data_IF_588547104587
#
_entry.id   IF_588547104587
#
_cell.length_a   1.000
_cell.length_b   1.000
_cell.length_c   1.000
_cell.angle_alpha   90.00
_cell.angle_beta   90.00
_cell.angle_gamma   90.00
#
_symmetry.space_group_name_H-M   'P 1'
#
loop_
_entity.id
_entity.type
_entity.pdbx_description
1 polymer ?
#
# COMPACT_ATOMS: atom_id res chain seq x y z
N UNK A 1 -1.96 -27.09 -14.59
CA UNK A 1 -0.74 -27.02 -14.32
C UNK A 1 -1.11 -25.68 -13.62
N UNK A 2 -0.78 -25.65 -12.30
CA UNK A 2 -1.28 -24.25 -11.41
C UNK A 2 -0.02 -23.89 -10.63
N UNK A 3 0.59 -22.91 -11.01
CA UNK A 3 1.48 -22.10 -10.09
C UNK A 3 1.09 -22.18 -8.85
N UNK A 4 1.88 -22.93 -8.10
CA UNK A 4 1.99 -23.03 -6.54
C UNK A 4 1.82 -21.49 -6.32
N UNK A 5 1.00 -20.33 -5.29
CA UNK A 5 1.45 -19.38 -5.14
C UNK A 5 2.35 -19.80 -3.72
N UNK A 6 3.74 -18.93 -4.41
CA UNK A 6 4.73 -19.03 -3.81
C UNK A 6 4.59 -18.21 -1.84
N UNK A 7 4.69 -19.26 -0.99
CA UNK A 7 4.58 -18.97 0.32
C UNK A 7 6.16 -17.65 0.60
N UNK A 8 5.55 -16.29 0.68
CA UNK A 8 6.41 -15.65 0.98
C UNK A 8 6.92 -15.74 2.54
N UNK A 9 8.49 -16.23 2.00
CA UNK A 9 9.22 -16.09 3.17
C UNK A 9 9.54 -15.19 3.85
N UNK A 10 8.89 -15.36 5.69
CA UNK A 10 9.08 -14.47 6.55
C UNK A 10 10.23 -13.66 6.59
N UNK A 11 11.06 -14.43 6.48
CA UNK A 11 12.69 -14.11 6.04
C UNK A 11 12.82 -13.06 5.21
N UNK A 12 12.59 -12.63 3.99
CA UNK A 12 12.67 -11.91 3.62
C UNK A 12 12.31 -10.07 3.77
N UNK A 13 10.35 -9.91 4.30
CA UNK A 13 10.46 -9.27 4.55
C UNK A 13 11.45 -8.48 6.14
N UNK A 14 11.82 -9.57 7.01
CA UNK A 14 13.28 -9.01 7.51
C UNK A 14 14.80 -8.27 7.50
N UNK A 15 14.85 -9.47 6.41
CA UNK A 15 16.30 -9.32 6.07
C UNK A 15 15.91 -7.53 5.35
N UNK A 16 14.87 -7.51 4.63
CA UNK A 16 14.35 -5.90 4.24
C UNK A 16 14.74 -4.96 5.07
N UNK A 17 13.72 -5.40 6.02
CA UNK A 17 13.71 -4.24 7.14
C UNK A 17 15.31 -4.42 8.16
N UNK A 18 15.61 -5.10 8.24
CA UNK A 18 17.46 -4.73 8.95
C UNK A 18 18.06 -3.92 8.14
N UNK A 19 18.43 -4.62 6.87
CA UNK A 19 19.33 -3.39 5.69
C UNK A 19 18.80 -2.04 5.96
N UNK A 20 16.97 -1.98 6.22
CA UNK A 20 16.89 -0.52 5.56
C UNK A 20 17.13 0.30 6.81
N UNK A 21 16.84 -0.51 8.08
CA UNK A 21 16.81 0.11 9.45
C UNK A 21 18.33 0.73 9.69
N UNK A 22 19.18 -0.18 9.65
CA UNK A 22 20.81 -0.10 9.59
C UNK A 22 21.40 0.82 8.26
N UNK A 23 21.11 0.73 7.43
CA UNK A 23 21.34 2.20 6.25
C UNK A 23 20.50 3.30 6.82
N UNK A 24 19.22 3.52 7.24
CA UNK A 24 18.83 4.78 7.71
C UNK A 24 19.66 5.21 8.82
N UNK A 25 19.81 4.06 10.26
CA UNK A 25 20.40 4.82 11.35
C UNK A 25 21.97 5.31 10.75
N UNK A 26 22.36 4.42 10.23
CA UNK A 26 24.27 5.27 9.88
C UNK A 26 24.19 6.03 8.84
N UNK A 27 23.32 6.00 8.04
CA UNK A 27 23.04 7.61 7.39
C UNK A 27 22.76 8.81 7.88
N UNK A 28 21.97 8.45 8.98
CA UNK A 28 21.24 10.15 9.43
C UNK A 28 22.66 10.31 11.04
N UNK A 29 23.41 9.29 11.25
CA UNK A 29 24.40 9.49 12.29
C UNK A 29 25.95 10.29 11.20
N UNK A 30 25.54 10.15 9.65
CA UNK A 30 27.06 10.27 8.92
C UNK A 30 26.49 11.86 8.86
N UNK A 31 27.94 12.82 9.81
CA UNK A 31 26.98 14.18 9.15
C UNK A 31 27.84 14.97 7.88
N UNK A 32 28.35 14.15 7.18
CA UNK A 32 29.66 14.23 5.86
C UNK A 32 28.23 13.76 4.98
N UNK A 33 27.09 12.75 5.08
CA UNK A 33 26.38 13.20 3.70
C UNK A 33 25.49 14.26 3.57
N UNK A 34 25.45 14.58 1.86
CA UNK A 34 25.30 15.74 1.08
C UNK A 34 24.60 14.97 -0.24
N UNK A 35 24.28 16.00 -0.82
CA UNK A 35 23.36 15.46 -2.29
C UNK A 35 24.31 15.58 -3.35
N UNK A 36 25.68 15.95 -3.15
CA UNK A 36 26.79 15.75 -4.28
C UNK A 36 27.77 14.57 -3.93
N UNK A 37 27.54 13.65 -2.33
CA UNK A 37 28.27 12.72 -2.23
C UNK A 37 27.44 11.44 -1.76
N UNK A 38 25.90 11.61 -1.88
CA UNK A 38 24.65 10.47 -1.09
C UNK A 38 25.48 9.18 -2.03
N UNK A 39 25.61 9.23 -3.25
CA UNK A 39 25.83 7.76 -3.99
C UNK A 39 27.05 7.05 -3.51
N UNK A 40 27.77 7.59 -3.19
CA UNK A 40 29.19 6.92 -2.70
C UNK A 40 28.95 6.77 -1.29
N UNK A 41 27.96 7.97 -0.68
CA UNK A 41 28.09 7.21 1.06
C UNK A 41 27.54 5.87 0.86
N UNK A 42 26.32 6.12 0.47
CA UNK A 42 25.45 4.69 0.66
C UNK A 42 25.99 3.48 0.18
N UNK A 43 27.30 3.72 -0.75
CA UNK A 43 27.80 2.61 -1.03
C UNK A 43 28.77 2.28 -0.01
N UNK A 44 29.22 3.08 0.36
CA UNK A 44 29.80 3.15 2.03
C UNK A 44 29.46 2.42 3.38
N UNK A 45 27.66 2.80 3.41
CA UNK A 45 27.21 2.45 4.27
C UNK A 45 26.66 1.10 4.29
N UNK A 46 26.68 0.13 3.53
CA UNK A 46 26.10 -0.84 2.54
C UNK A 46 27.50 -2.04 2.90
N UNK A 47 28.73 -1.02 2.57
CA UNK A 47 29.94 -2.13 3.35
C UNK A 47 29.67 -1.79 5.22
N UNK A 48 30.14 -0.85 5.49
CA UNK A 48 29.59 -1.15 6.90
C UNK A 48 28.57 -2.02 7.68
N UNK A 49 27.42 -2.27 6.89
CA UNK A 49 26.33 -2.96 7.29
C UNK A 49 27.47 -4.89 7.10
N UNK A 50 27.72 -5.01 6.14
CA UNK A 50 28.70 -5.96 5.48
C UNK A 50 29.44 -6.19 6.73
N UNK A 51 30.70 -5.47 6.92
CA UNK A 51 31.32 -5.32 7.95
C UNK A 51 30.65 -5.70 9.26
N UNK A 52 29.62 -5.05 9.92
CA UNK A 52 29.29 -5.38 11.18
C UNK A 52 28.51 -6.74 11.18
N UNK A 53 27.90 -7.16 10.07
CA UNK A 53 27.62 -8.62 9.65
C UNK A 53 28.46 -9.65 10.40
N UNK A 54 29.70 -9.39 9.26
CA UNK A 54 31.20 -10.22 9.53
C UNK A 54 31.45 -10.56 11.19
N UNK A 55 31.39 -9.11 11.80
CA UNK A 55 31.86 -8.61 13.01
C UNK A 55 30.69 -9.46 13.96
N UNK A 56 29.67 -9.95 14.19
CA UNK A 56 28.56 -9.98 14.64
C UNK A 56 28.84 -11.24 14.87
N UNK A 57 29.40 -11.99 13.61
CA UNK A 57 29.18 -13.59 12.84
C UNK A 57 30.23 -14.07 13.62
N UNK A 58 31.06 -13.70 14.12
CA UNK A 58 32.60 -14.71 14.34
C UNK A 58 32.45 -15.86 15.45
N UNK A 59 31.32 -15.78 16.39
CA UNK A 59 31.27 -16.89 16.98
C UNK A 59 30.52 -17.93 16.40
N UNK A 60 29.92 -18.42 15.22
CA UNK A 60 29.22 -19.00 14.55
C UNK A 60 29.91 -19.74 13.55
N UNK A 61 29.83 -21.13 12.64
CA UNK A 61 30.62 -21.28 12.03
C UNK A 61 29.65 -20.90 10.58
N UNK A 62 28.48 -22.09 10.52
CA UNK A 62 27.62 -21.96 9.48
C UNK A 62 26.29 -20.67 9.07
N UNK A 63 26.42 -19.99 9.85
CA UNK A 63 26.12 -19.06 10.20
C UNK A 63 26.22 -17.77 9.51
N UNK A 64 24.85 -16.40 9.55
CA UNK A 64 25.57 -15.18 9.75
C UNK A 64 24.90 -14.47 10.56
N UNK A 65 24.92 -13.73 11.28
CA UNK A 65 23.83 -13.16 12.83
C UNK A 65 23.32 -11.20 11.90
N UNK A 66 22.65 -11.28 11.71
CA UNK A 66 21.93 -9.60 11.71
C UNK A 66 22.16 -9.04 13.05
N UNK A 67 22.10 -7.27 12.47
CA UNK A 67 22.29 -6.23 13.81
C UNK A 67 20.82 -6.88 14.74
N UNK A 68 19.95 -7.20 14.29
CA UNK A 68 18.59 -7.68 15.24
C UNK A 68 18.81 -8.57 15.97
N UNK A 69 20.27 -9.46 15.87
CA UNK A 69 20.51 -10.79 16.41
C UNK A 69 20.08 -12.20 15.88
N UNK A 70 19.06 -11.52 14.29
CA UNK A 70 18.68 -13.11 13.70
C UNK A 70 19.70 -13.55 13.02
N UNK A 71 19.53 -14.92 13.19
CA UNK A 71 20.82 -15.88 12.50
C UNK A 71 20.18 -16.48 11.52
N UNK A 72 21.24 -16.58 10.12
CA UNK A 72 20.36 -16.86 8.28
C UNK A 72 21.86 -18.26 8.71
N UNK A 73 20.89 -18.95 8.05
CA UNK A 73 21.85 -20.35 7.94
C UNK A 73 21.67 -20.83 6.00
N UNK A 74 22.12 -22.07 5.45
CA UNK A 74 21.27 -22.55 4.34
C UNK A 74 19.78 -22.85 4.12
N UNK A 75 19.71 -23.49 5.10
CA UNK A 75 18.23 -23.97 5.55
C UNK A 75 17.05 -22.93 5.33
N UNK A 76 17.21 -21.90 6.23
CA UNK A 76 16.68 -20.45 6.48
C UNK A 76 16.86 -19.50 4.97
N UNK A 77 17.92 -19.19 4.67
CA UNK A 77 17.67 -18.29 3.92
C UNK A 77 17.09 -18.41 2.35
N UNK A 78 16.47 -16.86 2.05
CA UNK A 78 15.31 -16.87 1.37
C UNK A 78 16.60 -17.20 -0.08
N UNK A 79 15.94 -17.68 -1.34
CA UNK A 79 16.61 -18.21 -2.25
C UNK A 79 17.06 -16.91 -3.14
N UNK A 80 16.34 -15.47 -3.00
CA UNK A 80 16.90 -14.32 -4.07
C UNK A 80 18.58 -14.09 -3.04
N UNK A 81 18.17 -13.92 -1.81
CA UNK A 81 19.46 -13.73 -0.65
C UNK A 81 20.71 -14.69 -0.36
N UNK A 82 20.49 -15.99 -1.31
CA UNK A 82 21.61 -17.46 -1.12
C UNK A 82 23.31 -16.53 -1.70
N UNK A 83 22.99 -16.26 -2.73
CA UNK A 83 24.27 -15.51 -3.79
C UNK A 83 25.06 -14.78 -2.49
N UNK A 84 24.17 -13.68 -1.94
CA UNK A 84 24.91 -12.78 -0.94
C UNK A 84 25.39 -13.21 0.21
N UNK A 85 23.87 -14.13 0.89
CA UNK A 85 24.57 -15.09 2.28
C UNK A 85 26.12 -15.78 1.68
N UNK A 86 26.44 -16.49 0.72
CA UNK A 86 27.08 -17.15 0.29
C UNK A 86 28.54 -16.67 0.12
N UNK A 87 28.14 -15.31 -0.52
CA UNK A 87 29.31 -14.61 -0.78
C UNK A 87 29.94 -13.60 0.97
N UNK A 88 29.04 -13.53 2.00
CA UNK A 88 29.63 -12.95 3.09
C UNK A 88 30.37 -14.32 4.26
N UNK A 89 29.90 -15.63 3.61
CA UNK A 89 30.22 -16.81 4.91
C UNK A 89 31.93 -17.00 3.89
N UNK A 90 31.80 -17.24 2.59
CA UNK A 90 33.68 -17.23 2.10
C UNK A 90 34.11 -16.10 2.41
N UNK A 91 33.66 -14.99 2.81
CA UNK A 91 34.62 -14.00 3.33
C UNK A 91 34.98 -14.51 4.81
N UNK A 92 34.19 -14.17 5.78
CA UNK A 92 34.41 -14.74 7.18
C UNK A 92 35.14 -15.65 7.27
N UNK A 93 35.10 -16.79 6.08
CA UNK A 93 35.75 -18.03 6.76
C UNK A 93 37.02 -18.39 6.33
N UNK A 94 37.21 -16.57 5.32
CA UNK A 94 38.68 -16.71 4.86
C UNK A 94 39.54 -15.94 5.56
N UNK A 95 40.86 -16.65 5.75
CA UNK A 95 41.84 -15.77 6.52
C UNK A 95 41.80 -14.59 6.14
N UNK A 96 42.29 -13.44 7.07
CA UNK A 96 42.30 -12.01 6.66
C UNK A 96 43.10 -11.73 5.51
N UNK A 97 42.67 -11.51 4.25
CA UNK A 97 43.74 -11.67 3.13
C UNK A 97 44.31 -9.94 3.28
N UNK A 98 44.71 -9.31 2.51
CA UNK A 98 44.82 -7.98 2.12
C UNK A 98 43.65 -7.15 1.20
N UNK A 99 43.04 -8.36 0.58
CA UNK A 99 42.18 -8.10 -0.38
C UNK A 99 40.61 -8.16 0.38
N UNK A 100 40.78 -7.98 1.43
CA UNK A 100 39.26 -7.88 2.09
C UNK A 100 38.49 -7.03 2.00
N UNK A 101 38.81 -5.44 2.07
CA UNK A 101 38.25 -4.15 1.92
C UNK A 101 37.98 -4.24 0.59
N UNK A 102 38.23 -4.66 -0.77
CA UNK A 102 38.12 -5.46 -2.16
C UNK A 102 36.77 -6.12 -2.30
N UNK A 103 37.27 -7.69 -1.70
CA UNK A 103 35.82 -8.30 -1.15
C UNK A 103 34.30 -7.62 -1.05
N UNK A 104 34.49 -6.78 -0.10
CA UNK A 104 33.13 -6.22 0.66
C UNK A 104 33.10 -5.26 -0.59
N UNK A 105 33.80 -4.24 -1.28
CA UNK A 105 33.28 -3.29 -1.81
C UNK A 105 32.62 -4.24 -3.24
N UNK A 106 32.94 -5.27 -3.53
CA UNK A 106 32.55 -6.13 -4.76
C UNK A 106 31.31 -6.56 -3.81
N UNK A 107 31.03 -6.99 -3.01
CA UNK A 107 29.89 -7.68 -2.57
C UNK A 107 28.66 -6.33 -2.21
N UNK A 108 29.08 -5.25 -1.67
CA UNK A 108 28.53 -4.05 -1.59
C UNK A 108 27.69 -3.41 -3.13
N UNK A 109 28.62 -3.56 -4.11
CA UNK A 109 28.17 -3.12 -5.92
C UNK A 109 27.15 -4.25 -6.32
N UNK A 110 27.21 -5.36 -5.59
CA UNK A 110 26.93 -6.72 -5.99
C UNK A 110 25.31 -6.53 -5.58
N UNK A 111 25.48 -5.99 -3.94
CA UNK A 111 23.82 -6.02 -3.73
C UNK A 111 23.13 -4.84 -4.10
N UNK A 112 23.83 -3.23 -4.24
CA UNK A 112 23.55 -2.42 -4.70
C UNK A 112 23.33 -2.60 -5.77
N UNK A 113 23.38 -3.70 -6.92
CA UNK A 113 22.59 -3.63 -8.24
C UNK A 113 21.64 -4.46 -8.23
N UNK A 114 21.34 -5.09 -7.31
CA UNK A 114 20.24 -5.71 -7.06
C UNK A 114 18.83 -4.73 -7.31
N UNK A 115 17.69 -5.79 -7.97
CA UNK A 115 16.35 -4.73 -8.23
C UNK A 115 15.59 -4.07 -7.03
N UNK A 116 15.89 -5.46 -6.13
CA UNK A 116 14.98 -4.83 -4.71
C UNK A 116 15.82 -3.68 -4.22
N UNK A 117 17.22 -3.58 -3.92
CA UNK A 117 18.30 -2.07 -3.71
C UNK A 117 17.79 -1.18 -4.80
N UNK A 118 17.80 -1.68 -6.09
CA UNK A 118 17.22 -0.59 -7.06
C UNK A 118 16.30 0.14 -6.76
N UNK A 119 14.92 0.07 -6.38
CA UNK A 119 14.00 -0.18 -6.23
C UNK A 119 13.84 0.95 -5.25
N UNK A 120 14.79 0.57 -4.28
CA UNK A 120 14.26 1.35 -2.63
C UNK A 120 15.49 2.34 -2.13
N UNK A 121 16.77 2.78 -2.94
CA UNK A 121 17.94 3.46 -3.15
C UNK A 121 17.24 4.58 -3.05
N UNK A 122 16.33 4.84 -4.13
CA UNK A 122 15.77 6.27 -4.12
C UNK A 122 14.95 7.15 -2.99
N UNK A 123 14.07 5.84 -2.65
CA UNK A 123 13.29 6.40 -1.67
C UNK A 123 14.23 6.89 -0.38
N UNK A 124 15.32 6.17 0.55
CA UNK A 124 16.00 6.19 1.44
C UNK A 124 17.06 7.39 1.36
N UNK A 125 17.39 7.33 0.06
CA UNK A 125 18.53 8.71 -0.15
C UNK A 125 17.75 9.98 -0.05
N UNK A 126 16.39 10.22 -0.71
CA UNK A 126 15.44 10.93 -0.64
C UNK A 126 15.35 11.07 0.77
N UNK A 127 14.64 10.10 1.97
CA UNK A 127 14.55 10.26 2.51
C UNK A 127 15.56 11.27 3.88
N UNK A 128 16.83 10.47 3.57
CA UNK A 128 18.09 10.73 4.26
C UNK A 128 18.45 12.55 3.94
N UNK A 129 18.45 13.02 2.90
CA UNK A 129 18.53 14.07 2.91
C UNK A 129 17.17 15.01 3.24
N UNK A 130 16.28 15.05 3.39
CA UNK A 130 15.24 15.27 3.94
C UNK A 130 15.48 15.78 5.16
N UNK A 131 16.04 14.67 6.06
CA UNK A 131 16.21 14.07 7.25
C UNK A 131 17.28 14.93 7.51
N UNK A 132 17.97 15.47 6.80
CA UNK A 132 19.32 16.46 7.06
C UNK A 132 18.58 17.87 6.84
N UNK A 133 17.64 18.11 5.82
CA UNK A 133 17.66 19.39 5.56
C UNK A 133 18.17 20.36 4.46
N UNK A 134 18.74 19.27 4.18
CA UNK A 134 19.75 18.81 2.33
C UNK A 134 18.65 19.48 1.08
N UNK A 135 17.63 19.13 1.03
CA UNK A 135 16.65 19.37 -0.14
C UNK A 135 16.44 20.60 -0.10
N UNK A 136 16.10 21.56 -1.13
CA UNK A 136 15.07 22.45 -1.25
C UNK A 136 13.98 22.09 -1.21
N UNK A 137 13.08 22.71 -0.52
CA UNK A 137 11.57 22.27 0.63
C UNK A 137 11.10 22.46 -0.92
N UNK A 138 11.29 22.49 -2.33
CA UNK A 138 10.51 22.63 -3.45
C UNK A 138 10.83 20.80 -3.88
N UNK A 139 11.82 20.83 -3.58
CA UNK A 139 12.54 18.90 -4.50
C UNK A 139 11.86 17.93 -3.41
N UNK A 140 11.71 17.95 -1.99
CA UNK A 140 10.92 16.97 -1.24
C UNK A 140 10.38 16.17 -1.35
N UNK A 141 10.44 14.99 -1.97
CA UNK A 141 8.69 13.95 -1.95
C UNK A 141 8.59 14.66 -0.08
N UNK A 142 7.35 15.59 -0.46
CA UNK A 142 6.60 16.34 0.70
C UNK A 142 6.55 15.75 2.12
N UNK A 143 7.67 16.05 3.10
CA UNK A 143 8.31 15.64 4.35
C UNK A 143 7.18 14.74 4.53
N UNK A 144 7.50 12.66 5.00
CA UNK A 144 7.04 12.33 5.28
C UNK A 144 6.21 13.04 6.66
N UNK A 145 4.74 13.18 6.44
CA UNK A 145 4.58 14.57 6.78
C UNK A 145 4.19 14.39 8.44
N UNK A 146 4.57 16.07 8.79
CA UNK A 146 4.59 15.90 10.19
C UNK A 146 2.73 15.73 10.65
N UNK A 147 1.65 14.81 10.17
CA UNK A 147 0.58 14.52 10.12
C UNK A 147 0.40 13.01 10.34
N UNK A 148 1.36 12.45 9.86
CA UNK A 148 2.09 10.36 9.18
C UNK A 148 0.87 10.02 8.37
N UNK A 149 0.25 11.11 7.51
CA UNK A 149 -0.28 10.38 5.77
C UNK A 149 0.41 9.47 5.64
N UNK A 150 0.28 8.43 5.13
CA UNK A 150 1.05 7.76 4.21
C UNK A 150 -0.03 7.08 3.02
N UNK A 151 0.99 6.87 1.77
CA UNK A 151 0.35 6.41 0.47
C UNK A 151 -0.55 4.76 1.15
N UNK A 152 0.65 3.99 2.08
CA UNK A 152 -0.22 2.72 2.57
C UNK A 152 -1.70 3.21 3.57
N UNK A 153 -1.25 3.64 4.56
CA UNK A 153 -2.56 4.25 5.34
C UNK A 153 -3.74 4.81 4.32
N UNK A 154 -4.00 5.50 3.11
CA UNK A 154 -4.94 5.29 2.37
C UNK A 154 -5.25 4.52 1.58
N UNK A 155 -4.60 3.53 0.93
CA UNK A 155 -4.64 1.98 1.00
C UNK A 155 -5.43 1.19 1.73
N UNK A 156 -4.82 1.36 3.07
CA UNK A 156 -5.12 0.43 3.88
C UNK A 156 -6.96 0.77 4.17
N UNK A 157 -6.91 2.29 4.46
CA UNK A 157 -8.08 2.78 4.91
C UNK A 157 -9.18 2.37 3.29
N UNK A 158 -8.49 2.54 2.10
CA UNK A 158 -9.66 1.90 1.09
C UNK A 158 -10.01 0.76 1.26
N UNK A 159 -8.94 -0.07 1.67
CA UNK A 159 -9.16 -1.98 1.67
C UNK A 159 -10.39 -2.27 3.01
N UNK A 160 -10.57 -1.26 3.44
CA UNK A 160 -11.23 -1.60 4.76
C UNK A 160 -12.50 -1.34 4.79
N UNK A 161 -12.82 -0.38 4.26
CA UNK A 161 -13.82 0.41 3.42
C UNK A 161 -14.14 -0.42 2.32
N UNK A 162 -13.85 -0.78 1.47
CA UNK A 162 -13.97 -1.87 0.67
C UNK A 162 -14.37 -3.05 0.99
N UNK A 163 -14.26 -3.72 1.96
CA UNK A 163 -14.71 -5.20 2.69
C UNK A 163 -15.84 -4.72 3.35
N UNK A 164 -15.92 -3.59 3.83
CA UNK A 164 -17.34 -3.05 4.92
C UNK A 164 -18.57 -2.97 3.61
N UNK A 165 -18.05 -2.17 2.91
CA UNK A 165 -19.09 -1.93 1.55
C UNK A 165 -19.41 -2.97 0.76
N UNK A 166 -18.51 -3.60 0.70
CA UNK A 166 -18.90 -5.25 -0.07
C UNK A 166 -19.90 -5.89 0.94
N UNK A 167 -19.05 -6.74 2.21
CA UNK A 167 -20.50 -7.23 3.07
C UNK A 167 -22.08 -6.30 3.43
N UNK A 168 -21.63 -4.99 3.71
CA UNK A 168 -22.92 -4.54 3.58
C UNK A 168 -23.96 -4.35 2.23
N UNK A 169 -23.13 -4.36 0.76
CA UNK A 169 -23.83 -4.72 -0.22
C UNK A 169 -24.28 -6.21 -0.67
N UNK A 170 -23.81 -7.04 0.08
CA UNK A 170 -24.32 -8.33 0.18
C UNK A 170 -25.66 -8.81 0.54
N UNK A 171 -25.28 -7.94 2.36
CA UNK A 171 -26.40 -7.81 2.60
C UNK A 171 -27.50 -7.20 2.38
N UNK A 172 -27.61 -6.87 1.65
CA UNK A 172 -28.81 -5.44 1.39
C UNK A 172 -29.01 -6.20 -0.46
N UNK A 173 -28.63 -7.35 -0.38
CA UNK A 173 -28.90 -8.02 -1.58
C UNK A 173 -28.43 -7.44 -2.90
N UNK A 174 -27.68 -5.93 -2.93
CA UNK A 174 -27.02 -5.82 -3.91
C UNK A 174 -25.47 -6.90 -5.20
N UNK A 175 -25.39 -7.27 -3.94
CA UNK A 175 -23.98 -7.93 -4.48
C UNK A 175 -24.24 -9.33 -3.97
N UNK A 176 -24.14 -10.27 -5.12
CA UNK A 176 -24.72 -12.22 -4.39
C UNK A 176 -22.95 -12.28 -4.39
N UNK A 177 -23.61 -13.64 -3.92
CA UNK A 177 -22.52 -14.69 -4.09
C UNK A 177 -21.90 -15.30 -5.36
N UNK A 178 -22.64 -15.19 -6.19
CA UNK A 178 -22.39 -15.41 -7.59
C UNK A 178 -21.97 -14.16 -8.66
N UNK A 179 -22.08 -13.27 -8.14
CA UNK A 179 -21.44 -11.90 -8.51
C UNK A 179 -20.05 -12.16 -8.27
N UNK A 180 -19.60 -12.63 -6.82
CA UNK A 180 -17.89 -12.31 -6.38
C UNK A 180 -17.73 -13.59 -6.86
N UNK A 181 -18.21 -14.98 -7.50
CA UNK A 181 -17.62 -16.22 -7.51
C UNK A 181 -17.40 -16.02 -9.18
N UNK A 182 -18.10 -15.57 -9.95
CA UNK A 182 -17.62 -15.47 -11.49
C UNK A 182 -17.45 -13.94 -11.62
N UNK A 183 -16.82 -13.01 -10.84
CA UNK A 183 -16.50 -11.98 -10.87
C UNK A 183 -16.48 -11.11 -11.63
N UNK A 184 -17.99 -10.65 -11.80
CA UNK A 184 -18.35 -9.99 -13.11
C UNK A 184 -17.74 -8.71 -13.19
N UNK A 185 -17.39 -8.71 -14.26
CA UNK A 185 -16.80 -7.11 -14.74
C UNK A 185 -17.49 -6.21 -14.04
N UNK A 186 -18.56 -6.04 -13.48
CA UNK A 186 -19.17 -4.14 -12.56
C UNK A 186 -19.20 -4.42 -11.20
N UNK A 187 -18.04 -5.81 -10.80
CA UNK A 187 -17.98 -6.18 -9.37
C UNK A 187 -16.45 -5.00 -8.78
N UNK A 188 -15.58 -4.64 -10.17
CA UNK A 188 -14.86 -4.39 -10.07
C UNK A 188 -14.51 -2.55 -10.10
N UNK A 189 -16.00 -2.16 -10.66
CA UNK A 189 -16.54 -0.42 -10.52
C UNK A 189 -17.69 -0.47 -9.34
N UNK A 190 -18.43 -1.39 -9.12
CA UNK A 190 -19.09 -1.28 -8.13
C UNK A 190 -18.16 -1.16 -6.55
N UNK A 191 -17.53 -1.67 -6.30
CA UNK A 191 -16.66 -2.24 -5.16
C UNK A 191 -16.18 -0.46 -5.19
N UNK A 192 -15.37 -0.02 -6.26
CA UNK A 192 -14.58 1.11 -5.64
C UNK A 192 -15.47 2.34 -5.52
N UNK A 193 -16.76 2.22 -6.43
CA UNK A 193 -18.15 3.24 -6.50
C UNK A 193 -18.25 3.58 -4.83
N UNK A 194 -18.97 2.19 -4.30
CA UNK A 194 -19.15 2.17 -2.80
C UNK A 194 -18.29 2.38 -2.06
N UNK A 195 -17.15 2.30 -1.84
CA UNK A 195 -16.09 2.67 -1.31
C UNK A 195 -15.95 4.35 -1.34
N UNK A 196 -15.71 4.62 -2.65
CA UNK A 196 -15.67 6.17 -2.64
C UNK A 196 -16.89 7.02 -2.19
N UNK A 197 -17.85 6.72 -2.11
CA UNK A 197 -19.36 7.11 -1.71
C UNK A 197 -19.09 7.24 0.04
N UNK A 198 -18.92 6.15 0.72
CA UNK A 198 -18.69 6.06 1.86
C UNK A 198 -17.58 7.26 2.51
N UNK A 199 -16.29 6.65 1.96
CA UNK A 199 -15.08 7.77 2.38
C UNK A 199 -15.84 9.53 2.07
N UNK A 200 -16.38 9.69 0.95
CA UNK A 200 -17.29 10.96 0.99
C UNK A 200 -18.20 11.16 1.89
N UNK A 201 -19.18 10.33 2.41
CA UNK A 201 -20.21 10.28 3.04
C UNK A 201 -19.50 10.48 4.98
N UNK A 202 -18.68 10.24 5.16
CA UNK A 202 -17.76 10.03 6.53
C UNK A 202 -17.55 11.13 6.87
N UNK A 203 -16.59 11.74 5.79
CA UNK A 203 -16.05 13.09 5.65
C UNK A 203 -16.69 14.20 5.53
N UNK A 204 -17.51 13.78 5.23
CA UNK A 204 -18.62 15.13 5.39
C UNK A 204 -18.35 16.64 6.40
N UNK A 205 -18.11 16.24 8.13
CA UNK A 205 -17.86 17.10 8.50
C UNK A 205 -16.17 17.21 8.94
N UNK A 206 -15.56 17.12 8.10
CA UNK A 206 -13.52 17.41 7.80
C UNK A 206 -13.51 18.14 7.04
N UNK A 207 -12.16 18.61 6.65
CA UNK A 207 -11.95 19.72 5.21
C UNK A 207 -11.63 18.90 3.88
N UNK A 208 -10.57 17.44 4.58
CA UNK A 208 -10.28 16.13 3.09
C UNK A 208 -11.25 15.29 3.46
N UNK A 209 -10.68 13.78 3.60
CA UNK A 209 -11.04 12.45 3.52
C UNK A 209 -10.81 11.70 4.58
N UNK A 210 -11.44 11.62 5.24
CA UNK A 210 -10.77 10.89 6.47
C UNK A 210 -10.48 9.51 6.57
N UNK A 211 -9.19 9.29 7.13
CA UNK A 211 -8.64 8.09 6.98
C UNK A 211 -8.42 7.35 8.74
N UNK A 212 -8.15 5.94 8.44
CA UNK A 212 -8.14 5.44 9.51
C UNK A 212 -7.43 6.29 10.61
N UNK A 213 -7.88 5.99 11.53
CA UNK A 213 -6.84 7.07 12.67
C UNK A 213 -7.30 8.41 12.94
N UNK A 214 -8.73 8.84 12.33
CA UNK A 214 -9.30 10.10 12.59
C UNK A 214 -8.44 11.27 11.80
N UNK A 215 -7.26 10.39 10.89
CA UNK A 215 -6.57 11.59 10.47
C UNK A 215 -7.07 11.83 8.63
N UNK A 216 -6.70 12.95 8.23
CA UNK A 216 -7.54 13.65 7.08
C UNK A 216 -6.78 14.02 6.21
N UNK A 217 -7.25 13.64 4.86
CA UNK A 217 -5.94 13.26 3.58
C UNK A 217 -6.64 14.58 2.91
N UNK A 218 -6.01 15.75 2.47
CA UNK A 218 -6.13 16.84 1.53
C UNK A 218 -5.54 17.04 0.70
N UNK A 219 -5.47 17.87 -0.48
CA UNK A 219 -4.39 18.33 -1.65
C UNK A 219 -2.99 18.45 -0.95
N UNK A 220 -3.41 19.09 -0.04
CA UNK A 220 -1.78 19.66 0.59
C UNK A 220 -1.16 18.78 1.05
N UNK A 221 -1.69 17.78 1.88
CA UNK A 221 -0.88 16.55 2.72
C UNK A 221 -0.85 15.54 1.89
N UNK A 222 -1.65 14.79 0.58
CA UNK A 222 -1.48 13.64 0.39
C UNK A 222 -0.27 13.50 -0.19
N UNK A 223 0.15 12.19 -0.07
CA UNK A 223 1.57 11.77 -0.42
C UNK A 223 1.69 11.54 -1.93
N UNK A 224 2.70 11.97 -2.43
CA UNK A 224 2.85 11.30 -3.82
C UNK A 224 3.26 9.75 -4.13
N UNK A 225 2.82 8.99 -4.70
CA UNK A 225 3.76 7.96 -5.11
C UNK A 225 3.92 7.73 -6.38
N UNK A 226 5.91 7.20 -6.42
CA UNK A 226 6.46 7.11 -7.35
C UNK A 226 6.08 6.11 -8.82
N UNK A 227 5.00 5.33 -8.11
CA UNK A 227 4.48 4.90 -9.33
C UNK A 227 3.53 5.66 -9.70
N UNK A 228 3.72 5.44 -11.73
CA UNK A 228 3.27 7.03 -12.59
C UNK A 228 2.09 6.49 -12.78
N UNK A 229 1.36 5.37 -12.32
CA UNK A 229 -0.01 4.65 -13.04
C UNK A 229 -1.18 4.91 -11.61
N UNK A 230 -0.43 5.48 -10.46
CA UNK A 230 -1.67 5.90 -9.47
C UNK A 230 -1.07 7.27 -8.88
N UNK A 231 -1.84 8.02 -9.40
CA UNK A 231 -1.79 9.56 -8.66
C UNK A 231 -2.44 10.07 -7.82
N UNK A 232 -2.50 9.44 -6.71
CA UNK A 232 -3.64 9.96 -5.35
C UNK A 232 -3.67 10.95 -5.44
N UNK A 233 -2.80 12.18 -5.34
CA UNK A 233 -3.10 14.06 -5.16
C UNK A 233 -4.69 13.88 -6.02
N UNK A 234 -4.32 13.84 -7.63
CA UNK A 234 -5.24 13.42 -8.46
C UNK A 234 -6.36 13.21 -8.48
N UNK A 235 -6.43 12.08 -7.75
CA UNK A 235 -7.50 11.05 -6.90
C UNK A 235 -8.48 11.57 -5.60
N UNK A 236 -7.72 12.26 -4.84
CA UNK A 236 -8.45 12.75 -3.52
C UNK A 236 -8.99 14.25 -4.27
N UNK A 237 -7.71 14.76 -5.18
CA UNK A 237 -8.93 16.10 -5.57
C UNK A 237 -10.07 15.99 -6.61
N UNK A 238 -10.28 14.80 -6.91
CA UNK A 238 -11.56 14.40 -7.85
C UNK A 238 -12.50 13.84 -6.69
N UNK A 239 -12.46 13.60 -5.18
CA UNK A 239 -12.73 13.14 -4.41
C UNK A 239 -13.76 14.28 -3.57
N UNK A 240 -13.13 14.79 -3.58
CA UNK A 240 -13.30 16.42 -2.50
C UNK A 240 -13.90 17.37 -3.65
N UNK A 241 -13.76 17.07 -4.92
CA UNK A 241 -14.91 17.81 -5.90
C UNK A 241 -16.25 16.80 -5.14
N UNK A 242 -16.25 15.74 -5.49
CA UNK A 242 -17.48 14.95 -5.12
C UNK A 242 -18.24 15.73 -4.05
N UNK A 243 -17.74 15.20 -3.13
CA UNK A 243 -17.96 16.05 -1.52
C UNK A 243 -18.42 17.39 -1.75
N UNK A 244 -17.61 18.26 -1.91
CA UNK A 244 -18.51 19.69 -2.41
C UNK A 244 -19.93 19.12 -3.04
N UNK A 245 -20.04 18.80 -4.44
CA UNK A 245 -21.17 18.15 -4.51
C UNK A 245 -22.02 17.50 -3.89
N UNK A 246 -21.43 17.00 -2.71
CA UNK A 246 -22.70 16.29 -2.11
C UNK A 246 -23.13 16.77 -0.40
N UNK A 247 -22.00 17.92 -0.06
CA UNK A 247 -22.40 18.53 0.89
C UNK A 247 -23.88 19.00 0.93
N UNK A 248 -24.26 19.34 0.19
CA UNK A 248 -26.36 20.06 0.17
C UNK A 248 -27.47 18.82 0.68
N UNK A 249 -26.54 17.84 0.24
CA UNK A 249 -27.70 15.94 0.84
C UNK A 249 -27.50 16.19 2.38
N UNK A 250 -26.13 16.70 2.89
CA UNK A 250 -26.31 16.61 4.03
C UNK A 250 -26.27 16.83 5.10
N UNK A 251 -27.02 18.61 4.21
CA UNK A 251 -27.70 19.71 5.27
C UNK A 251 -28.93 19.48 5.47
N UNK A 252 -30.07 18.99 5.20
CA UNK A 252 -30.95 18.60 5.33
C UNK A 252 -31.80 16.65 6.03
N UNK A 253 -32.90 16.90 6.72
CA UNK A 253 -32.38 15.43 7.46
C UNK A 253 -32.82 13.90 6.73
N UNK A 254 -34.66 13.98 6.41
CA UNK A 254 -34.99 13.02 5.24
C UNK A 254 -35.04 12.99 4.12
N UNK A 255 -34.83 14.30 2.82
CA UNK A 255 -34.53 13.78 2.09
C UNK A 255 -32.89 13.15 1.22
N UNK A 256 -32.04 13.37 2.06
CA UNK A 256 -30.69 13.00 2.18
C UNK A 256 -30.36 11.82 1.91
N UNK A 257 -31.38 10.64 2.43
CA UNK A 257 -30.86 9.81 2.62
C UNK A 257 -31.21 8.64 1.15
N UNK A 258 -32.66 8.96 0.71
CA UNK A 258 -32.96 8.62 -0.36
C UNK A 258 -32.33 8.99 -1.76
N UNK A 259 -31.88 10.15 -1.67
CA UNK A 259 -31.10 10.41 -2.63
C UNK A 259 -29.68 9.79 -2.83
N UNK A 260 -28.94 10.02 -1.11
CA UNK A 260 -28.10 9.16 -1.12
C UNK A 260 -28.00 7.35 -1.75
N UNK A 261 -29.32 6.75 -1.37
CA UNK A 261 -29.21 5.83 -1.92
C UNK A 261 -29.73 5.50 -3.30
N UNK A 262 -30.10 6.58 -3.83
CA UNK A 262 -30.11 6.52 -5.34
C UNK A 262 -28.78 6.67 -5.69
N UNK A 263 -27.97 7.60 -5.50
CA UNK A 263 -26.34 7.66 -6.06
C UNK A 263 -25.82 6.26 -5.64
N UNK A 264 -26.17 5.11 -4.79
CA UNK A 264 -25.23 4.09 -4.01
C UNK A 264 -25.87 2.99 -5.21
N UNK A 265 -27.58 2.97 -5.59
CA UNK A 265 -27.61 2.16 -6.81
C UNK A 265 -27.36 2.89 -8.20
N UNK A 266 -26.74 4.06 -8.28
CA UNK A 266 -26.37 4.18 -9.90
C UNK A 266 -24.77 3.61 -9.55
N UNK A 267 -23.93 4.27 -8.74
CA UNK A 267 -22.98 2.99 -8.47
C UNK A 267 -23.01 2.02 -8.46
N UNK A 268 -23.64 0.65 -8.87
CA UNK A 268 -23.93 -0.07 -8.69
C UNK A 268 -24.45 -0.58 -10.55
N UNK A 269 -24.19 0.19 -11.07
CA UNK A 269 -24.93 0.14 -12.43
C UNK A 269 -26.17 -0.48 -12.79
N UNK A 270 -26.94 -0.33 -11.95
CA UNK A 270 -28.20 -1.23 -11.88
C UNK A 270 -29.05 -0.28 -12.06
N UNK A 271 -28.94 0.98 -13.29
CA UNK A 271 -29.83 1.99 -12.95
C UNK A 271 -31.42 1.35 -13.83
N UNK A 272 -30.75 0.16 -14.78
CA UNK A 272 -32.54 -0.45 -15.12
C UNK A 272 -33.24 -1.42 -13.81
N UNK A 273 -33.06 -1.62 -12.93
CA UNK A 273 -33.29 -2.23 -11.83
C UNK A 273 -33.40 -1.30 -10.56
N UNK A 274 -33.56 -0.20 -10.90
CA UNK A 274 -33.72 1.03 -9.86
C UNK A 274 -35.64 0.86 -9.29
N UNK A 275 -35.91 0.42 -8.17
CA UNK A 275 -37.12 0.56 -7.41
C UNK A 275 -37.76 1.88 -7.66
N UNK A 276 -38.97 1.70 -8.07
CA UNK A 276 -39.82 3.17 -8.70
C UNK A 276 -39.57 3.80 -7.43
N UNK A 277 -39.61 3.59 -5.86
CA UNK A 277 -39.46 4.39 -4.75
C UNK A 277 -38.10 4.99 -4.91
N UNK A 278 -37.59 4.48 -4.99
CA UNK A 278 -35.53 5.24 -5.43
C UNK A 278 -35.60 6.15 -6.47
N UNK A 279 -36.58 5.55 -7.35
CA UNK A 279 -36.60 6.52 -9.08
C UNK A 279 -36.90 8.01 -9.05
N UNK A 280 -37.83 8.22 -7.76
CA UNK A 280 -38.10 9.57 -7.59
C UNK A 280 -37.32 10.62 -7.01
N UNK A 281 -35.87 10.01 -6.29
CA UNK A 281 -34.85 10.95 -5.42
C UNK A 281 -33.88 10.65 -7.01
N UNK A 282 -33.87 10.45 -8.22
CA UNK A 282 -33.01 10.59 -9.31
C UNK A 282 -32.83 11.74 -9.89
N UNK A 283 -32.42 12.68 -9.03
CA UNK A 283 -32.06 14.41 -8.94
C UNK A 283 -31.00 14.63 -10.21
N UNK A 284 -30.67 15.57 -11.01
CA UNK A 284 -29.78 15.54 -12.16
C UNK A 284 -28.38 16.01 -10.70
N UNK A 285 -28.39 16.30 -9.58
CA UNK A 285 -27.27 15.97 -8.86
C UNK A 285 -26.36 14.89 -8.42
N UNK A 286 -27.72 13.87 -7.98
CA UNK A 286 -27.54 12.48 -7.75
C UNK A 286 -26.88 11.96 -9.23
N UNK A 287 -27.01 12.14 -9.95
CA UNK A 287 -26.28 11.55 -11.49
C UNK A 287 -25.55 11.80 -12.25
N UNK A 288 -24.55 13.25 -11.27
CA UNK A 288 -23.69 13.69 -11.61
C UNK A 288 -22.57 13.55 -10.50
N UNK A 289 -23.38 13.25 -9.15
CA UNK A 289 -22.29 12.43 -8.22
C UNK A 289 -22.07 10.85 -9.00
N UNK A 290 -23.12 10.20 -8.97
CA UNK A 290 -22.67 8.91 -9.48
C UNK A 290 -22.21 8.84 -10.87
N UNK A 291 -21.84 9.66 -12.13
CA UNK A 291 -21.13 9.80 -12.77
C UNK A 291 -19.71 10.10 -12.74
N UNK A 292 -19.16 11.33 -11.80
CA UNK A 292 -18.34 11.28 -11.27
C UNK A 292 -17.43 10.02 -10.85
N UNK A 293 -18.30 9.66 -9.70
CA UNK A 293 -17.66 8.59 -8.95
C UNK A 293 -17.57 7.21 -9.78
N UNK A 294 -18.62 7.04 -10.60
CA UNK A 294 -18.05 5.63 -11.40
C UNK A 294 -16.92 5.90 -12.36
N UNK A 295 -16.98 7.51 -12.84
CA UNK A 295 -15.21 7.47 -13.57
C UNK A 295 -14.13 7.68 -12.82
N UNK A 296 -13.94 8.11 -11.44
CA UNK A 296 -12.99 7.52 -10.38
C UNK A 296 -12.87 6.18 -10.17
N UNK A 297 -14.48 5.50 -10.57
CA UNK A 297 -14.08 4.03 -9.84
C UNK A 297 -13.47 3.02 -11.15
N UNK A 298 -13.31 3.51 -12.62
CA UNK A 298 -12.72 2.96 -13.57
C UNK A 298 -11.45 3.27 -13.39
N UNK A 299 -11.17 4.88 -13.19
CA UNK A 299 -9.36 4.83 -13.26
C UNK A 299 -9.13 4.36 -11.82
N UNK A 300 -9.56 3.91 -11.05
CA UNK A 300 -8.94 2.87 -10.05
C UNK A 300 -8.76 1.14 -10.11
N UNK A 301 -9.94 1.16 -10.73
CA UNK A 301 -10.13 -0.53 -11.31
C UNK A 301 -8.64 -0.63 -12.65
N UNK A 302 -8.28 0.47 -13.46
CA UNK A 302 -7.30 0.29 -13.97
C UNK A 302 -5.73 0.28 -13.18
N UNK A 303 -5.61 0.43 -11.81
CA UNK A 303 -4.28 0.76 -11.33
C UNK A 303 -4.25 -1.05 -10.81
N UNK A 304 -3.21 -1.33 -11.13
CA UNK A 304 -2.80 -2.78 -10.73
C UNK A 304 -2.43 -2.77 -9.08
N UNK A 305 -2.22 -2.34 -8.43
CA UNK A 305 -2.35 -1.86 -7.03
C UNK A 305 -3.89 -1.95 -6.77
N UNK A 306 -4.93 -1.82 -6.93
CA UNK A 306 -6.40 -1.32 -6.62
C UNK A 306 -7.27 -2.92 -7.39
N UNK A 307 -6.48 -2.95 -8.38
CA UNK A 307 -6.78 -5.01 -8.75
C UNK A 307 -6.63 -5.82 -7.80
N UNK A 308 -5.12 -5.51 -7.49
CA UNK A 308 -5.07 -6.85 -6.49
C UNK A 308 -5.94 -6.82 -5.12
N UNK A 309 -5.99 -5.48 -4.41
CA UNK A 309 -7.00 -4.84 -3.56
C UNK A 309 -8.48 -5.29 -3.66
N UNK A 310 -9.10 -5.40 -4.79
CA UNK A 310 -10.48 -6.04 -5.56
C UNK A 310 -10.37 -7.06 -4.96
N UNK A 311 -9.38 -7.89 -5.98
CA UNK A 311 -9.40 -9.64 -5.32
C UNK A 311 -9.30 -9.76 -4.03
N UNK A 312 -8.41 -9.70 -3.78
CA UNK A 312 -8.24 -9.81 -2.00
C UNK A 312 -9.53 -9.23 -1.14
N UNK A 313 -10.17 -8.44 -1.61
CA UNK A 313 -12.00 -8.07 -0.81
C UNK A 313 -12.95 -8.84 -1.43
N UNK A 314 -12.83 -9.54 -2.49
CA UNK A 314 -13.69 -10.44 -3.13
C UNK A 314 -12.80 -12.05 -2.71
N UNK A 315 -11.45 -12.54 -2.02
CA UNK A 315 -11.45 -14.02 -1.78
C UNK A 315 -11.95 -13.55 -0.22
N UNK A 316 -11.57 -12.77 0.56
CA UNK A 316 -11.92 -12.22 1.65
C UNK A 316 -13.70 -12.44 2.30
N UNK A 317 -14.65 -11.98 1.08
CA UNK A 317 -15.96 -12.01 0.99
C UNK A 317 -16.65 -13.67 0.74
N UNK A 318 -15.58 -14.18 -0.04
CA UNK A 318 -16.18 -15.27 -0.51
C UNK A 318 -16.11 -16.63 1.08
N UNK A 319 -14.54 -16.33 1.38
CA UNK A 319 -14.53 -17.10 2.53
C UNK A 319 -15.20 -16.89 3.67
N UNK A 320 -15.63 -15.87 3.92
CA UNK A 320 -16.94 -15.47 5.26
C UNK A 320 -18.29 -15.92 5.00
N UNK A 321 -18.44 -15.89 3.47
CA UNK A 321 -19.63 -16.40 3.43
C UNK A 321 -20.12 -17.77 3.63
N UNK A 322 -21.61 -18.15 3.92
CA UNK A 322 -21.91 -19.57 3.91
C UNK A 322 -22.12 -20.67 2.79
N UNK A 323 -20.91 -21.46 2.48
CA UNK A 323 -21.18 -22.30 1.16
C UNK A 323 -22.26 -22.48 1.10
N UNK A 324 -22.78 -22.52 -0.69
CA UNK A 324 -23.67 -23.00 -1.84
C UNK A 324 -24.45 -24.58 -0.31
N UNK A 325 -25.56 -24.24 -0.17
CA UNK A 325 -26.05 -25.17 0.21
C UNK A 325 -25.87 -25.19 2.37
N UNK A 326 -25.02 -24.93 2.51
CA UNK A 326 -25.25 -24.73 3.84
C UNK A 326 -26.12 -24.07 4.62
N UNK A 327 -27.22 -25.20 4.78
CA UNK A 327 -28.69 -25.06 5.60
C UNK A 327 -27.81 -24.65 7.24
N UNK A 328 -27.78 -24.16 7.79
CA UNK A 328 -27.95 -23.86 8.93
C UNK A 328 -28.99 -24.02 9.43
N UNK A 329 -29.71 -25.30 9.60
CA UNK A 329 -30.75 -26.14 10.54
C UNK A 329 -29.99 -25.63 11.97
N UNK A 330 -30.18 -25.12 12.85
CA UNK A 330 -30.88 -24.95 14.00
C UNK A 330 -30.72 -23.85 14.93
N UNK A 331 -31.36 -22.76 15.03
CA UNK A 331 -32.26 -23.06 16.40
C UNK A 331 -31.33 -22.48 17.48
N UNK A 332 -31.76 -20.92 18.06
CA UNK A 332 -32.90 -20.83 18.98
C UNK A 332 -33.56 -19.62 18.04
#
# INVERSE_FOLDING_TARGET
>A
MFARREIINPLIRRLKDVFYNDMVELALLDEGINAENIDSSFNKLVENIIINILDSSKDTSDSIRLSDGTVINDENCPIMYRPFFKAVQNIKNSTPTPDLERKIETLAGMLMSTEAFQAMLPVLKQFVLEAKGITPAEKALRKLDETGITTDLIRETFYNEMVTQTLQAINNGFITRDHLEEQEPFIYFALSGLTLLEAIRQSMDCTGIELLGGKAVTNENCPMEIDPQTNFPKLIESILAVKELMKPLFAKTDVSDEEYKAIQYLCLSREEDMPDDLSSHLTSRATKCAAMINSMSVQISQSKVFQGMVQDVIELCLDTLPEKGSSASKAI
#
